data_IF_976573900990
#
_entry.id   IF_976573900990
#
_cell.length_a   1.000
_cell.length_b   1.000
_cell.length_c   1.000
_cell.angle_alpha   90.00
_cell.angle_beta   90.00
_cell.angle_gamma   90.00
#
_symmetry.space_group_name_H-M   'P 1'
#
loop_
_entity.id
_entity.type
_entity.pdbx_description
1 polymer ?
#
# COMPACT_ATOMS: atom_id res chain seq x y z
N UNK A 1 14.29 7.44 2.47
CA UNK A 1 13.20 7.60 3.13
C UNK A 1 12.16 6.30 3.12
N UNK A 2 11.43 5.93 4.35
CA UNK A 2 10.81 5.10 4.46
C UNK A 2 8.55 5.56 4.38
N UNK A 3 7.99 5.14 3.72
CA UNK A 3 6.86 5.20 3.35
C UNK A 3 5.85 4.58 3.92
N UNK A 4 5.01 4.66 4.45
CA UNK A 4 3.91 4.42 4.82
C UNK A 4 3.08 4.29 4.38
N UNK A 5 1.57 3.26 3.81
CA UNK A 5 -0.08 3.93 4.12
C UNK A 5 -0.29 2.30 4.45
N UNK A 6 -1.77 3.47 5.26
CA UNK A 6 -2.79 2.92 6.07
C UNK A 6 -4.11 2.55 5.58
N UNK A 7 -4.58 1.41 5.18
CA UNK A 7 -5.89 1.04 4.33
C UNK A 7 -6.79 0.79 5.34
N UNK A 8 -7.79 1.66 5.25
CA UNK A 8 -9.25 1.19 6.08
C UNK A 8 -10.25 0.39 4.81
N UNK A 9 -10.87 -0.47 5.02
CA UNK A 9 -11.84 -1.06 3.80
C UNK A 9 -13.40 -0.66 4.16
N UNK A 10 -14.19 -1.08 3.21
CA UNK A 10 -15.05 -0.72 3.45
C UNK A 10 -15.70 -1.98 4.22
N UNK A 11 -16.88 -2.02 5.12
CA UNK A 11 -17.79 -3.34 6.05
C UNK A 11 -18.20 -4.34 4.98
N UNK A 12 -17.91 -5.80 5.55
CA UNK A 12 -18.00 -6.70 4.35
C UNK A 12 -16.85 -6.83 3.12
N UNK A 13 -15.95 -6.20 3.35
CA UNK A 13 -14.52 -6.37 2.70
C UNK A 13 -14.29 -7.70 2.58
N UNK A 14 -13.67 -8.21 1.56
CA UNK A 14 -13.12 -9.37 1.24
C UNK A 14 -11.15 -9.20 1.80
N UNK A 15 -10.95 -8.67 2.91
CA UNK A 15 -9.75 -8.20 3.47
C UNK A 15 -8.56 -9.33 3.36
N UNK A 16 -8.97 -10.44 2.96
CA UNK A 16 -7.61 -11.40 2.61
C UNK A 16 -7.25 -11.51 0.86
N UNK A 17 -8.53 -11.06 0.19
CA UNK A 17 -8.35 -10.94 -1.08
C UNK A 17 -8.01 -9.29 -1.24
N UNK A 18 -8.25 -8.28 -0.53
CA UNK A 18 -7.23 -7.18 -0.48
C UNK A 18 -6.21 -7.18 -0.54
N UNK A 19 -5.53 -8.06 0.46
CA UNK A 19 -4.10 -7.86 0.99
C UNK A 19 -3.49 -8.67 0.41
N UNK A 20 -4.25 -9.91 -0.78
CA UNK A 20 -3.43 -10.47 -1.71
C UNK A 20 -2.69 -9.76 -3.18
N UNK A 21 -4.04 -8.62 -3.51
CA UNK A 21 -3.46 -7.17 -4.25
C UNK A 21 -2.63 -6.98 -4.05
N UNK A 22 -2.76 -5.98 -2.59
CA UNK A 22 -1.80 -5.37 -2.80
C UNK A 22 -0.12 -5.83 -2.43
N UNK A 23 -0.15 -7.21 -2.17
CA UNK A 23 1.00 -7.67 -1.89
C UNK A 23 1.54 -8.28 -3.43
N UNK A 24 1.03 -8.74 -4.19
CA UNK A 24 1.14 -8.44 -5.27
C UNK A 24 2.07 -7.33 -6.25
N UNK A 25 1.09 -6.39 -6.22
CA UNK A 25 1.24 -4.82 -6.86
C UNK A 25 2.74 -4.72 -6.12
N UNK A 26 3.31 -4.17 -4.62
CA UNK A 26 4.25 -4.33 -4.33
C UNK A 26 5.36 -5.09 -4.55
N UNK A 27 4.87 -6.57 -4.89
CA UNK A 27 6.45 -7.71 -5.13
C UNK A 27 6.76 -6.72 -6.74
N UNK A 28 5.91 -6.68 -7.64
CA UNK A 28 6.03 -6.06 -8.90
C UNK A 28 6.60 -5.02 -9.01
N UNK A 29 6.41 -3.81 -7.99
CA UNK A 29 6.59 -2.49 -7.82
C UNK A 29 8.37 -3.18 -7.41
N UNK A 30 8.74 -3.60 -6.77
CA UNK A 30 10.06 -3.95 -6.18
C UNK A 30 10.48 -4.46 -7.14
N UNK A 31 10.34 -5.43 -8.60
CA UNK A 31 10.89 -5.67 -9.27
C UNK A 31 11.08 -4.93 -10.22
N UNK A 32 10.29 -3.88 -10.59
CA UNK A 32 9.82 -3.35 -11.59
C UNK A 32 11.26 -2.00 -11.39
N UNK A 33 11.36 -1.09 -10.15
CA UNK A 33 11.82 -0.14 -9.46
C UNK A 33 13.05 -0.33 -8.44
N UNK A 34 14.06 0.02 -9.14
CA UNK A 34 15.85 -0.48 -8.54
C UNK A 34 16.12 0.46 -7.29
N UNK A 35 14.93 1.76 -7.32
CA UNK A 35 15.12 2.21 -5.61
C UNK A 35 13.83 2.69 -5.05
N UNK A 36 13.32 1.22 -5.45
CA UNK A 36 11.96 0.87 -4.61
C UNK A 36 12.65 -0.26 -3.81
N UNK A 37 12.41 -0.87 -2.24
CA UNK A 37 13.44 -1.38 -1.21
C UNK A 37 12.24 -2.06 -0.40
N UNK A 38 12.52 -3.32 -0.01
CA UNK A 38 12.17 -3.91 1.19
C UNK A 38 10.68 -3.36 1.82
N UNK A 39 10.02 -3.87 0.51
CA UNK A 39 8.13 -3.92 0.52
C UNK A 39 7.69 -5.03 1.52
N UNK A 40 6.64 -4.35 2.50
CA UNK A 40 6.38 -4.73 3.53
C UNK A 40 4.76 -4.49 3.47
N UNK A 41 3.88 -5.82 3.56
CA UNK A 41 2.48 -6.01 3.89
C UNK A 41 2.01 -6.89 4.71
N UNK A 42 1.07 -6.05 5.67
CA UNK A 42 0.73 -6.89 6.86
C UNK A 42 -1.04 -6.62 6.69
N UNK A 43 -1.74 -7.86 7.21
CA UNK A 43 -2.83 -7.52 7.29
C UNK A 43 -3.25 -7.00 8.70
N UNK A 44 -4.02 -6.21 9.60
CA UNK A 44 -4.47 -6.34 10.56
C UNK A 44 -4.82 -7.74 11.46
N UNK A 45 -4.42 -7.72 12.88
CA UNK A 45 -4.79 -8.95 13.39
C UNK A 45 -5.73 -8.97 14.61
N UNK A 46 -6.18 -7.03 14.51
CA UNK A 46 -7.39 -6.74 15.20
C UNK A 46 -8.52 -6.28 14.75
N UNK A 47 -10.31 -6.76 14.63
CA UNK A 47 -10.45 -5.79 13.99
C UNK A 47 -11.68 -4.65 15.08
N UNK A 48 -10.92 -3.73 14.63
CA UNK A 48 -11.46 -2.39 15.63
C UNK A 48 -12.34 -1.48 14.62
N UNK A 49 -12.95 -0.74 14.79
CA UNK A 49 -13.21 0.63 13.96
C UNK A 49 -11.77 1.75 14.17
N UNK A 50 -11.38 1.75 14.46
CA UNK A 50 -10.12 2.47 14.82
C UNK A 50 -8.59 2.39 14.14
N UNK A 51 -9.03 0.72 13.67
CA UNK A 51 -7.56 0.12 13.33
C UNK A 51 -7.71 0.30 11.82
N UNK A 52 -6.78 0.47 10.93
CA UNK A 52 -6.77 0.14 9.83
C UNK A 52 -6.92 -1.56 9.33
N UNK A 53 -7.14 -1.82 8.26
CA UNK A 53 -7.47 -3.29 7.92
C UNK A 53 -5.94 -4.11 7.49
N UNK A 54 -5.24 -2.59 6.55
CA UNK A 54 -3.64 -3.27 5.39
C UNK A 54 -2.85 -1.76 5.86
N UNK A 55 -1.16 -2.53 6.33
CA UNK A 55 -0.31 -1.60 5.72
C UNK A 55 0.54 -2.26 4.99
N UNK A 56 0.86 -1.17 4.29
CA UNK A 56 1.81 -0.93 2.87
C UNK A 56 3.30 -0.41 3.73
N UNK A 57 4.76 -0.47 3.41
CA UNK A 57 5.79 0.13 3.79
C UNK A 57 6.93 0.05 2.94
N UNK A 58 7.59 0.93 2.42
CA UNK A 58 8.28 0.44 1.26
C UNK A 58 9.51 1.49 1.60
N UNK A 59 11.07 1.17 1.30
CA UNK A 59 12.07 2.13 1.79
C UNK A 59 12.45 2.85 0.14
N UNK A 60 12.51 3.96 -0.03
CA UNK A 60 12.57 4.80 -1.20
C UNK A 60 14.17 5.49 -0.88
N UNK A 61 14.83 5.34 -1.96
CA UNK A 61 16.61 5.59 -1.74
C UNK A 61 16.63 7.05 -1.46
N UNK A 62 15.36 7.94 -2.30
CA UNK A 62 15.18 9.31 -1.90
C UNK A 62 14.03 9.83 -2.01
N UNK A 63 13.68 10.68 -1.04
CA UNK A 63 11.96 11.12 -1.22
C UNK A 63 11.51 12.03 -2.61
N UNK A 64 12.49 12.16 -3.60
CA UNK A 64 12.17 12.66 -5.08
C UNK A 64 11.63 11.28 -5.13
N UNK A 65 11.43 10.27 -5.22
CA UNK A 65 10.96 9.02 -5.72
C UNK A 65 9.64 8.88 -5.33
N UNK A 66 9.16 9.51 -4.55
CA UNK A 66 7.68 9.48 -3.90
C UNK A 66 6.93 9.29 -5.50
N UNK A 67 6.96 10.71 -5.79
CA UNK A 67 6.01 10.59 -7.08
C UNK A 67 6.07 10.09 -8.08
N UNK A 68 6.64 9.66 -8.17
CA UNK A 68 7.47 8.34 -9.46
C UNK A 68 6.62 7.09 -9.03
N UNK A 69 6.58 6.68 -7.83
CA UNK A 69 6.11 5.76 -7.66
C UNK A 69 4.47 5.74 -7.68
N UNK A 70 4.20 6.89 -6.78
CA UNK A 70 2.78 6.79 -6.67
C UNK A 70 1.81 7.27 -7.74
N UNK A 71 2.68 7.34 -8.88
CA UNK A 71 1.96 7.60 -10.63
C UNK A 71 2.89 6.67 -11.61
N UNK A 72 3.37 5.60 -10.84
CA UNK A 72 3.31 4.55 -11.76
C UNK A 72 2.69 3.87 -12.27
N UNK A 73 1.92 3.02 -13.32
CA UNK A 73 1.60 2.47 -13.47
C UNK A 73 0.59 0.84 -13.08
N UNK A 74 1.60 0.63 -12.52
CA UNK A 74 1.15 -0.67 -11.29
C UNK A 74 0.58 -0.06 -10.15
N UNK A 75 0.81 0.89 -9.70
CA UNK A 75 0.58 1.79 -8.63
C UNK A 75 -0.73 2.37 -8.66
N UNK A 76 -1.04 3.31 -9.97
CA UNK A 76 -2.39 3.65 -10.51
C UNK A 76 -3.23 2.72 -10.53
N UNK A 77 -3.10 1.48 -11.09
CA UNK A 77 -4.03 0.56 -11.65
C UNK A 77 -4.24 -0.11 -10.11
N UNK A 78 -3.52 -0.50 -9.27
CA UNK A 78 -3.81 -1.30 -7.62
C UNK A 78 -4.97 0.07 -7.25
N UNK A 79 -4.56 1.16 -7.12
CA UNK A 79 -5.73 2.26 -6.59
C UNK A 79 -6.87 2.17 -7.44
N UNK A 80 -6.93 2.36 -8.40
CA UNK A 80 -8.25 1.95 -9.42
C UNK A 80 -8.97 1.12 -9.07
N UNK A 81 -8.48 -0.24 -8.84
CA UNK A 81 -8.92 -1.61 -8.60
C UNK A 81 -9.79 -1.45 -7.64
N UNK A 82 -9.27 -0.91 -6.44
CA UNK A 82 -9.81 -0.82 -4.95
C UNK A 82 -10.14 0.30 -4.42
N UNK A 83 -10.58 1.53 -5.43
CA UNK A 83 -11.34 2.61 -5.04
C UNK A 83 -12.51 2.06 -4.83
N UNK A 84 -13.34 1.84 -4.77
CA UNK A 84 -14.70 1.14 -3.90
C UNK A 84 -14.69 0.67 -2.87
N UNK A 85 -13.60 -0.30 -2.54
CA UNK A 85 -13.45 -0.88 -1.31
C UNK A 85 -12.43 -0.21 -0.40
N UNK A 86 -11.83 0.25 -0.49
CA UNK A 86 -10.44 1.53 0.18
C UNK A 86 -11.48 2.64 0.46
N UNK A 87 -11.96 2.50 2.31
CA UNK A 87 -12.85 3.74 2.25
C UNK A 87 -12.26 4.48 2.82
N UNK A 88 -10.95 4.53 3.27
CA UNK A 88 -9.74 5.42 4.48
C UNK A 88 -8.51 5.17 3.95
N UNK A 89 -7.68 6.16 3.60
CA UNK A 89 -6.32 6.11 3.95
C UNK A 89 -5.65 7.01 4.51
N UNK A 90 -3.95 6.61 4.81
CA UNK A 90 -3.73 7.36 5.73
C UNK A 90 -2.39 7.16 5.34
N UNK A 91 -1.35 8.35 5.31
CA UNK A 91 0.16 7.88 4.79
C UNK A 91 0.83 8.61 6.07
N UNK A 92 2.72 7.98 5.91
CA UNK A 92 3.28 8.55 6.63
C UNK A 92 4.34 8.32 6.28
N UNK A 93 5.47 9.27 6.06
CA UNK A 93 6.91 9.47 5.69
C UNK A 93 7.98 9.99 6.47
N UNK A 94 9.16 9.17 6.69
CA UNK A 94 10.10 9.66 7.83
C UNK A 94 11.37 9.15 7.03
N UNK A 95 12.54 9.79 7.28
CA UNK A 95 13.56 9.50 6.90
C UNK A 95 14.16 8.19 7.47
#
# INVERSE_FOLDING_TARGET
MKHYVLLKLAKGADVKAVFARVQETYRQLDEALPWLNSPEVYMSCVERDSNADIMAAIQLDDPAHLQPYLTHPLHLQMAQDLKDVVVGRTSFDHE
#
